data_IF_972512855804
#
_entry.id   IF_972512855804
#
_cell.length_a   1.000
_cell.length_b   1.000
_cell.length_c   1.000
_cell.angle_alpha   90.00
_cell.angle_beta   90.00
_cell.angle_gamma   90.00
#
_symmetry.space_group_name_H-M   'P 1'
#
loop_
_entity.id
_entity.type
_entity.pdbx_description
1 polymer ?
#
# COMPACT_ATOMS: atom_id res chain seq x y z
N UNK A 1 -97.72 -30.28 17.06
CA UNK A 1 -97.05 -31.08 17.83
C UNK A 1 -95.42 -31.23 17.63
N UNK A 2 -94.40 -30.37 17.91
CA UNK A 2 -94.04 -30.14 19.04
C UNK A 2 -92.37 -30.74 18.67
N UNK A 3 -91.26 -30.31 18.69
CA UNK A 3 -89.80 -30.08 18.35
C UNK A 3 -89.29 -31.82 18.67
N UNK A 4 -88.30 -32.18 18.20
CA UNK A 4 -86.74 -32.85 18.83
C UNK A 4 -85.45 -32.15 18.25
N UNK A 5 -85.31 -31.30 18.46
CA UNK A 5 -83.21 -30.66 18.05
C UNK A 5 -82.66 -31.93 18.40
N UNK A 6 -81.96 -32.30 17.34
CA UNK A 6 -80.76 -33.34 17.54
C UNK A 6 -79.43 -32.82 17.44
N UNK A 7 -78.88 -32.86 17.98
CA UNK A 7 -77.67 -31.64 18.23
C UNK A 7 -76.24 -32.86 18.11
N UNK A 8 -75.93 -31.97 17.37
CA UNK A 8 -74.32 -33.07 16.79
C UNK A 8 -73.05 -33.06 17.75
N UNK A 9 -72.57 -33.82 17.82
CA UNK A 9 -71.43 -34.35 18.77
C UNK A 9 -70.18 -33.91 18.60
N UNK A 10 -69.47 -32.11 18.77
CA UNK A 10 -68.33 -31.86 17.98
C UNK A 10 -67.08 -33.07 18.65
N UNK A 11 -66.61 -34.17 17.79
CA UNK A 11 -65.93 -34.72 17.84
C UNK A 11 -64.18 -33.80 18.24
N UNK A 12 -63.74 -33.91 19.49
CA UNK A 12 -62.81 -33.36 19.50
C UNK A 12 -61.60 -34.45 19.36
N UNK A 13 -60.85 -34.02 18.14
CA UNK A 13 -59.85 -35.48 18.44
C UNK A 13 -58.56 -35.02 19.40
N UNK A 14 -58.40 -35.80 20.37
CA UNK A 14 -57.64 -35.74 21.00
C UNK A 14 -56.26 -36.52 20.75
N UNK A 15 -55.51 -36.39 20.49
CA UNK A 15 -54.39 -37.73 19.86
C UNK A 15 -53.73 -38.47 21.48
N UNK A 16 -53.64 -38.92 21.40
CA UNK A 16 -53.19 -40.22 23.10
C UNK A 16 -51.73 -39.67 22.85
N UNK A 17 -51.21 -40.13 23.92
CA UNK A 17 -50.49 -39.36 24.51
C UNK A 17 -49.13 -40.95 23.89
N UNK A 18 -49.27 -42.04 23.68
CA UNK A 18 -49.00 -42.75 22.72
C UNK A 18 -48.65 -42.52 21.49
N UNK A 19 -49.80 -41.67 20.98
CA UNK A 19 -49.16 -41.18 19.63
C UNK A 19 -48.60 -40.10 19.69
N UNK A 20 -48.32 -39.18 20.75
CA UNK A 20 -47.80 -38.11 20.50
C UNK A 20 -46.25 -38.99 20.73
N UNK A 21 -46.40 -39.25 21.65
CA UNK A 21 -44.65 -40.21 22.03
C UNK A 21 -44.01 -40.87 20.96
N UNK A 22 -44.63 -41.77 19.96
CA UNK A 22 -44.61 -42.35 19.16
C UNK A 22 -44.11 -41.57 17.91
N UNK A 23 -44.68 -39.92 17.72
CA UNK A 23 -44.20 -39.25 16.76
C UNK A 23 -42.89 -38.53 17.09
N UNK A 24 -42.51 -38.31 18.58
CA UNK A 24 -41.64 -37.57 18.91
C UNK A 24 -40.43 -38.63 18.64
N UNK A 25 -40.36 -40.26 19.00
CA UNK A 25 -39.39 -40.85 18.56
C UNK A 25 -39.43 -40.98 17.35
N UNK A 26 -40.21 -40.89 15.87
CA UNK A 26 -39.74 -41.19 15.05
C UNK A 26 -38.88 -39.91 14.56
N UNK A 27 -39.61 -38.13 15.14
CA UNK A 27 -38.69 -36.67 14.45
C UNK A 27 -37.16 -37.16 14.97
N UNK A 28 -36.99 -37.43 16.44
CA UNK A 28 -35.93 -37.65 16.69
C UNK A 28 -34.94 -38.76 16.58
N UNK A 29 -35.11 -39.82 15.74
CA UNK A 29 -34.48 -41.13 14.86
C UNK A 29 -34.72 -40.27 13.71
N UNK A 30 -34.95 -39.17 12.68
CA UNK A 30 -35.03 -38.66 11.77
C UNK A 30 -34.22 -37.56 11.56
N UNK A 31 -34.30 -37.28 12.64
CA UNK A 31 -33.17 -35.79 12.99
C UNK A 31 -32.15 -36.28 12.93
N UNK A 32 -31.82 -37.41 13.60
CA UNK A 32 -30.39 -38.19 13.70
C UNK A 32 -29.80 -38.48 12.23
N UNK A 33 -30.43 -38.85 11.06
CA UNK A 33 -29.95 -39.13 9.82
C UNK A 33 -29.63 -37.91 9.17
N UNK A 34 -29.59 -36.37 9.55
CA UNK A 34 -29.53 -35.12 8.81
C UNK A 34 -28.02 -34.83 9.70
N UNK A 35 -26.86 -35.94 9.18
CA UNK A 35 -25.73 -35.23 8.81
C UNK A 35 -25.77 -33.74 8.36
N UNK A 36 -24.86 -33.15 9.12
CA UNK A 36 -24.74 -31.91 8.10
C UNK A 36 -24.18 -32.27 6.78
N UNK A 37 -25.01 -31.61 5.53
CA UNK A 37 -24.40 -31.65 4.29
C UNK A 37 -22.83 -31.34 4.49
N UNK A 38 -22.17 -32.67 4.28
CA UNK A 38 -20.29 -32.16 4.13
C UNK A 38 -20.43 -30.97 3.18
N UNK A 39 -20.62 -29.69 3.06
CA UNK A 39 -20.11 -29.32 2.09
C UNK A 39 -18.53 -29.55 1.91
N UNK A 40 -18.38 -30.22 0.44
CA UNK A 40 -16.78 -30.58 0.75
C UNK A 40 -16.22 -29.58 0.37
N UNK A 41 -15.49 -29.76 2.26
CA UNK A 41 -14.48 -28.36 2.09
C UNK A 41 -13.30 -28.95 0.99
N UNK A 42 -13.50 -27.75 0.22
CA UNK A 42 -12.72 -27.29 -1.16
C UNK A 42 -12.59 -26.17 -1.00
N UNK A 43 -11.44 -25.33 -1.89
CA UNK A 43 -10.81 -24.05 -1.76
C UNK A 43 -12.26 -23.54 -2.68
N UNK A 44 -12.98 -23.89 -2.65
CA UNK A 44 -14.62 -22.79 -3.63
C UNK A 44 -14.63 -21.70 -2.85
N UNK A 45 -14.50 -21.80 -1.10
CA UNK A 45 -14.54 -20.12 -0.71
C UNK A 45 -13.22 -19.56 -0.59
N UNK A 46 -12.23 -20.01 -1.06
CA UNK A 46 -11.06 -19.44 -0.68
C UNK A 46 -10.85 -18.41 -1.92
N UNK A 47 -10.24 -17.05 -1.43
CA UNK A 47 -10.53 -16.42 -2.05
C UNK A 47 -8.87 -16.11 -2.64
N UNK A 48 -7.47 -16.56 -2.06
CA UNK A 48 -6.71 -16.64 -3.26
C UNK A 48 -6.68 -16.70 -4.10
N UNK A 49 -5.93 -16.15 -5.30
CA UNK A 49 -5.92 -16.77 -6.35
C UNK A 49 -4.25 -16.45 -6.97
N UNK A 50 -3.85 -17.32 -7.87
CA UNK A 50 -2.54 -17.38 -8.45
C UNK A 50 -2.05 -17.56 -9.84
N UNK A 51 -1.61 -16.53 -10.82
CA UNK A 51 -1.42 -16.62 -12.30
C UNK A 51 -0.76 -16.75 -12.91
N UNK A 52 0.38 -17.25 -11.65
CA UNK A 52 1.34 -17.63 -12.45
C UNK A 52 2.77 -16.93 -12.52
N UNK A 53 2.66 -15.60 -12.49
CA UNK A 53 3.64 -14.73 -11.70
C UNK A 53 5.01 -15.26 -11.47
N UNK A 54 5.70 -14.76 -12.33
CA UNK A 54 7.56 -15.32 -11.94
C UNK A 54 7.54 -14.54 -10.69
N UNK A 55 7.58 -14.10 -9.53
CA UNK A 55 7.77 -13.54 -8.35
C UNK A 55 7.61 -14.31 -6.88
N UNK A 56 9.16 -14.07 -6.72
CA UNK A 56 8.60 -15.42 -5.26
C UNK A 56 7.93 -14.45 -4.14
N UNK A 57 7.98 -12.98 -4.01
CA UNK A 57 6.81 -12.23 -3.07
C UNK A 57 5.75 -13.36 -3.28
N UNK A 58 4.82 -12.72 -4.22
CA UNK A 58 3.89 -13.63 -4.99
C UNK A 58 3.38 -15.17 -4.58
N UNK A 59 4.54 -15.50 -5.23
CA UNK A 59 4.35 -17.19 -4.82
C UNK A 59 4.21 -17.55 -3.38
N UNK A 60 4.81 -16.99 -2.79
CA UNK A 60 5.20 -17.24 -1.20
C UNK A 60 3.76 -16.55 -0.64
N UNK A 61 3.45 -15.41 -0.76
CA UNK A 61 2.41 -15.10 -0.16
C UNK A 61 0.87 -15.56 -0.85
N UNK A 62 0.81 -16.22 -1.97
CA UNK A 62 -0.16 -17.10 -2.11
C UNK A 62 -0.17 -18.80 -1.63
N UNK A 63 1.08 -18.97 -1.58
CA UNK A 63 1.82 -20.10 -0.54
C UNK A 63 0.64 -20.04 1.05
N UNK A 64 1.44 -19.02 1.53
CA UNK A 64 0.96 -18.94 3.37
C UNK A 64 -0.16 -18.56 2.70
N UNK A 65 -1.19 -17.98 1.93
CA UNK A 65 -2.63 -18.00 1.73
C UNK A 65 -3.64 -18.96 1.81
N UNK A 66 -2.23 -19.69 1.30
CA UNK A 66 -3.18 -21.19 1.38
C UNK A 66 -3.52 -22.27 1.91
N UNK A 67 -1.72 -22.16 2.33
CA UNK A 67 -1.64 -23.33 3.37
C UNK A 67 -2.82 -22.46 5.07
N UNK A 68 -2.82 -21.32 5.02
CA UNK A 68 -3.25 -20.93 6.36
C UNK A 68 -5.45 -21.50 5.91
N UNK A 69 -5.44 -21.10 4.98
CA UNK A 69 -6.92 -21.64 4.56
C UNK A 69 -7.22 -23.27 4.70
N UNK A 70 -5.91 -23.77 4.79
CA UNK A 70 -6.17 -25.31 4.34
C UNK A 70 -6.12 -25.77 5.58
N UNK A 71 -4.92 -25.36 6.66
CA UNK A 71 -5.32 -25.30 8.09
C UNK A 71 -6.57 -24.83 8.74
N UNK A 72 -7.25 -24.13 8.73
CA UNK A 72 -8.43 -23.52 9.18
C UNK A 72 -9.85 -24.52 8.64
N UNK A 73 -9.27 -24.77 7.66
CA UNK A 73 -10.45 -25.68 6.91
C UNK A 73 -10.33 -27.04 8.03
N UNK A 74 -9.39 -27.29 7.84
CA UNK A 74 -9.04 -28.84 7.93
C UNK A 74 -8.74 -29.58 6.64
N UNK A 75 -8.46 -28.83 5.90
CA UNK A 75 -8.23 -29.85 4.44
C UNK A 75 -7.32 -30.73 4.04
N UNK A 76 -7.87 -31.87 3.97
CA UNK A 76 -6.96 -33.22 3.73
C UNK A 76 -6.02 -32.76 2.06
N UNK A 77 -4.41 -33.12 2.20
CA UNK A 77 -3.84 -32.86 0.78
C UNK A 77 -4.26 -33.72 -0.50
N UNK A 78 -5.46 -34.54 -0.21
CA UNK A 78 -5.77 -35.30 -1.71
C UNK A 78 -7.33 -34.12 -2.19
N UNK A 79 -7.94 -33.54 -1.09
CA UNK A 79 -8.97 -32.48 -1.75
C UNK A 79 -8.40 -31.23 -1.82
N UNK A 80 -7.18 -30.91 -1.10
CA UNK A 80 -6.63 -29.56 -1.42
C UNK A 80 -6.12 -29.89 -2.99
N UNK A 81 -5.19 -30.73 -3.32
CA UNK A 81 -4.63 -30.97 -4.41
C UNK A 81 -5.73 -31.25 -5.76
N UNK A 82 -7.15 -31.56 -5.40
CA UNK A 82 -7.95 -31.62 -6.64
C UNK A 82 -8.71 -30.52 -6.73
N UNK A 83 -8.51 -29.68 -5.74
CA UNK A 83 -8.86 -28.30 -5.36
C UNK A 83 -8.00 -26.63 -6.37
N UNK A 84 -7.08 -27.53 -6.55
CA UNK A 84 -5.83 -26.58 -6.87
C UNK A 84 -6.48 -25.69 -8.28
N UNK A 85 -6.75 -26.48 -9.31
CA UNK A 85 -7.72 -25.91 -10.29
C UNK A 85 -8.77 -25.01 -10.11
N UNK A 86 -9.30 -24.64 -8.76
CA UNK A 86 -10.13 -23.22 -8.60
C UNK A 86 -9.26 -21.66 -8.59
N UNK A 87 -8.57 -21.97 -7.88
CA UNK A 87 -7.75 -21.19 -7.41
C UNK A 87 -5.66 -20.78 -8.08
N UNK A 88 -5.95 -21.91 -9.15
CA UNK A 88 -5.11 -21.57 -9.74
C UNK A 88 -5.41 -21.25 -11.25
N UNK A 89 -5.00 -19.73 -11.66
CA UNK A 89 -5.51 -19.13 -12.70
C UNK A 89 -4.09 -18.78 -14.44
N UNK A 90 -4.46 -18.64 -15.65
CA UNK A 90 -3.58 -17.45 -15.86
C UNK A 90 -2.68 -19.34 -16.41
N UNK A 91 -1.30 -19.05 -16.60
CA UNK A 91 0.01 -19.57 -16.93
C UNK A 91 0.11 -20.74 -15.88
N UNK A 92 -0.37 -20.57 -14.22
CA UNK A 92 -0.65 -21.12 -13.81
C UNK A 92 -1.29 -22.30 -13.58
N UNK A 93 -2.39 -22.46 -14.19
CA UNK A 93 -3.13 -23.09 -14.68
C UNK A 93 -2.76 -24.48 -15.41
N UNK A 94 -2.30 -23.54 -16.73
CA UNK A 94 -1.86 -24.39 -17.74
C UNK A 94 -0.47 -25.58 -17.38
N UNK A 95 0.27 -25.13 -16.28
CA UNK A 95 1.21 -25.50 -15.63
C UNK A 95 0.99 -26.88 -14.96
N UNK A 96 -0.11 -26.64 -14.00
CA UNK A 96 -0.83 -27.74 -13.43
C UNK A 96 -1.10 -28.71 -14.00
N UNK A 97 -1.56 -28.61 -15.21
CA UNK A 97 -2.07 -29.38 -16.40
C UNK A 97 -1.37 -30.50 -16.57
N UNK A 98 -0.16 -29.90 -16.88
CA UNK A 98 0.59 -30.75 -17.20
C UNK A 98 1.90 -31.45 -16.32
N UNK A 99 1.36 -30.95 -15.07
CA UNK A 99 2.25 -31.42 -13.58
C UNK A 99 1.85 -32.48 -12.64
N UNK A 100 0.28 -32.71 -12.61
CA UNK A 100 -0.41 -32.87 -11.56
C UNK A 100 -0.58 -34.27 -11.20
N UNK A 101 -0.34 -34.99 -12.81
CA UNK A 101 0.04 -36.44 -12.37
C UNK A 101 1.53 -36.63 -11.38
N UNK A 102 1.99 -35.90 -11.35
CA UNK A 102 3.80 -36.32 -11.13
C UNK A 102 3.81 -35.59 -9.04
N UNK A 103 2.13 -35.11 -8.60
CA UNK A 103 2.35 -34.64 -7.39
C UNK A 103 1.11 -35.23 -6.69
N UNK A 104 2.22 -36.08 -5.54
CA UNK A 104 1.58 -36.48 -4.93
C UNK A 104 1.13 -36.12 -3.44
N UNK A 105 1.85 -35.29 -2.87
CA UNK A 105 1.81 -34.38 -1.63
C UNK A 105 1.72 -33.05 -1.55
N UNK A 106 0.95 -32.48 -0.95
CA UNK A 106 1.10 -31.13 -0.74
C UNK A 106 2.40 -30.70 -0.82
N UNK A 107 3.21 -30.88 0.19
CA UNK A 107 4.55 -30.84 0.14
C UNK A 107 4.76 -30.43 -1.39
N UNK A 108 4.92 -31.63 -2.09
CA UNK A 108 5.59 -31.71 -3.82
C UNK A 108 4.64 -30.60 -4.65
N UNK A 109 3.62 -30.42 -3.90
CA UNK A 109 3.43 -29.02 -5.37
C UNK A 109 3.64 -27.89 -4.60
N UNK A 110 3.93 -27.81 -3.04
CA UNK A 110 4.78 -26.23 -3.22
C UNK A 110 5.95 -26.61 -3.18
N UNK A 111 6.73 -26.99 -3.11
CA UNK A 111 8.43 -27.42 -3.66
C UNK A 111 8.59 -27.05 -5.55
N UNK A 112 7.62 -27.91 -6.10
CA UNK A 112 7.61 -27.90 -8.00
C UNK A 112 6.59 -26.06 -7.91
N UNK A 113 6.06 -25.35 -7.16
CA UNK A 113 5.08 -24.22 -7.54
C UNK A 113 6.85 -22.94 -7.23
N UNK A 114 6.89 -23.31 -6.39
CA UNK A 114 8.45 -22.97 -6.22
C UNK A 114 9.53 -22.70 -6.99
N UNK A 115 9.84 -23.86 -7.19
CA UNK A 115 10.93 -24.60 -8.21
C UNK A 115 10.75 -23.97 -9.48
N UNK A 116 9.14 -23.40 -9.91
CA UNK A 116 8.66 -23.32 -11.36
C UNK A 116 8.57 -21.42 -10.91
N UNK A 117 8.36 -21.13 -10.04
CA UNK A 117 7.95 -20.03 -10.25
C UNK A 117 8.52 -19.03 -9.21
N UNK A 118 9.20 -19.49 -8.84
CA UNK A 118 10.06 -18.69 -7.66
C UNK A 118 11.46 -19.69 -7.84
N UNK A 119 12.19 -19.95 -8.63
CA UNK A 119 13.46 -20.52 -8.98
C UNK A 119 14.43 -19.39 -7.90
N UNK A 120 15.37 -20.05 -6.71
CA UNK A 120 15.93 -19.62 -5.73
C UNK A 120 17.25 -18.83 -7.05
N UNK A 121 16.85 -17.23 -6.62
CA UNK A 121 18.17 -16.48 -7.33
C UNK A 121 19.34 -16.75 -6.50
N UNK A 122 20.58 -16.91 -7.46
CA UNK A 122 21.63 -17.36 -7.15
C UNK A 122 22.67 -16.11 -5.93
N UNK A 123 22.88 -16.61 -4.98
CA UNK A 123 22.97 -15.50 -3.99
C UNK A 123 24.41 -14.19 -4.16
N UNK A 124 24.88 -14.43 -5.22
CA UNK A 124 25.33 -13.11 -5.78
C UNK A 124 24.50 -12.24 -6.48
N UNK A 125 23.32 -12.76 -6.86
CA UNK A 125 22.19 -11.79 -7.38
C UNK A 125 21.70 -11.03 -6.28
N UNK A 126 21.55 -11.95 -5.39
CA UNK A 126 20.46 -11.21 -3.87
C UNK A 126 21.34 -10.12 -3.19
N UNK A 127 23.13 -10.65 -3.69
CA UNK A 127 23.44 -9.46 -2.87
C UNK A 127 23.49 -8.05 -3.28
N UNK A 128 23.59 -8.19 -4.83
CA UNK A 128 23.62 -7.30 -5.60
C UNK A 128 22.52 -6.16 -5.39
N UNK A 129 21.35 -6.84 -5.59
CA UNK A 129 20.17 -6.23 -5.29
C UNK A 129 19.96 -5.62 -4.09
N UNK A 130 20.80 -6.01 -3.21
CA UNK A 130 20.46 -5.79 -1.49
C UNK A 130 21.38 -4.61 -1.50
N UNK A 131 22.20 -4.19 -2.13
CA UNK A 131 23.27 -3.19 -2.55
C UNK A 131 23.11 -1.60 -3.01
N UNK A 132 22.60 -2.65 -4.50
CA UNK A 132 22.12 -1.64 -5.63
C UNK A 132 20.71 -0.58 -4.94
N UNK A 133 19.93 -1.48 -4.52
CA UNK A 133 18.59 -0.34 -4.49
C UNK A 133 18.59 0.35 -3.24
N UNK A 134 19.10 1.84 -3.39
CA UNK A 134 18.98 2.79 -2.06
C UNK A 134 17.35 2.68 -1.59
N UNK A 135 17.49 2.96 -0.28
CA UNK A 135 16.46 3.95 0.08
C UNK A 135 16.35 5.63 -0.97
N UNK A 136 14.64 5.25 -1.68
CA UNK A 136 14.60 6.79 -2.04
C UNK A 136 13.62 7.68 -0.73
N UNK A 137 13.08 9.17 -1.60
CA UNK A 137 12.52 10.32 -0.92
C UNK A 137 11.27 10.12 -0.33
N UNK A 138 10.97 8.70 -0.51
CA UNK A 138 8.93 8.49 -0.86
C UNK A 138 9.00 7.53 0.22
N UNK A 139 9.59 6.27 0.35
CA UNK A 139 9.55 5.55 0.72
C UNK A 139 10.04 5.64 2.01
N UNK A 140 9.01 4.84 3.14
CA UNK A 140 9.01 5.19 4.67
C UNK A 140 10.56 4.02 5.15
N UNK A 141 11.18 4.21 6.06
CA UNK A 141 12.40 3.08 6.37
C UNK A 141 11.60 1.91 6.81
N UNK A 142 10.71 1.58 7.39
CA UNK A 142 10.21 0.80 7.78
C UNK A 142 9.68 -0.58 6.73
N UNK A 143 9.31 0.00 5.83
CA UNK A 143 8.80 -0.75 4.44
C UNK A 143 9.93 -0.85 3.76
N UNK A 144 11.51 -0.17 3.23
CA UNK A 144 12.56 -0.43 3.36
C UNK A 144 13.13 -1.55 3.58
N UNK A 145 13.06 -1.56 4.82
CA UNK A 145 14.37 -2.57 6.10
C UNK A 145 13.46 -3.67 5.88
N UNK A 146 11.46 -4.41 5.41
CA UNK A 146 11.12 -5.21 5.27
C UNK A 146 11.42 -5.38 4.25
N UNK A 147 11.52 -4.87 3.13
CA UNK A 147 12.01 -5.20 1.49
C UNK A 147 13.44 -6.26 1.62
N UNK A 148 14.21 -4.89 2.50
CA UNK A 148 15.93 -5.72 2.28
C UNK A 148 15.58 -7.27 3.47
N UNK A 149 15.03 -7.46 4.41
CA UNK A 149 15.09 -8.47 4.86
C UNK A 149 14.35 -9.89 4.27
N UNK A 150 13.51 -9.10 3.58
CA UNK A 150 12.80 -9.91 2.51
C UNK A 150 13.47 -10.89 1.73
N UNK A 151 14.33 -10.15 1.23
CA UNK A 151 15.84 -10.50 0.36
C UNK A 151 17.10 -11.41 0.82
N UNK A 152 17.02 -10.70 2.07
CA UNK A 152 18.35 -11.74 2.66
C UNK A 152 17.61 -12.90 3.30
N UNK A 153 16.57 -12.95 3.83
CA UNK A 153 15.64 -14.48 3.88
C UNK A 153 16.27 -15.15 2.42
N UNK A 154 15.97 -14.99 1.55
CA UNK A 154 16.43 -15.54 0.05
C UNK A 154 17.79 -16.31 0.23
N UNK A 155 18.45 -15.82 1.02
CA UNK A 155 19.96 -16.54 1.07
C UNK A 155 20.30 -17.96 1.37
N UNK A 156 21.08 -18.71 0.66
CA UNK A 156 21.32 -20.02 1.11
C UNK A 156 21.69 -19.99 2.78
N UNK A 157 21.39 -20.94 3.52
CA UNK A 157 21.69 -21.16 4.99
C UNK A 157 23.74 -21.68 5.47
N UNK A 158 24.43 -21.44 5.85
CA UNK A 158 23.59 -20.44 7.47
C UNK A 158 23.46 -19.16 6.91
N UNK A 159 22.72 -18.36 7.56
CA UNK A 159 22.22 -16.77 7.46
C UNK A 159 23.44 -16.15 7.96
N UNK A 160 23.30 -14.83 8.02
CA UNK A 160 24.32 -13.42 8.57
C UNK A 160 23.65 -13.19 9.48
N UNK A 161 24.48 -12.92 10.54
CA UNK A 161 23.80 -12.34 11.75
C UNK A 161 23.09 -11.42 12.18
N UNK A 162 22.28 -10.90 13.06
CA UNK A 162 21.46 -9.62 12.79
C UNK A 162 22.36 -8.74 12.63
N UNK A 163 23.46 -8.49 13.34
CA UNK A 163 24.59 -7.15 12.99
C UNK A 163 25.33 -6.87 11.28
N UNK A 164 25.50 -8.22 11.20
CA UNK A 164 25.50 -8.15 9.64
C UNK A 164 24.85 -7.62 8.95
N UNK A 165 23.21 -8.41 8.81
CA UNK A 165 22.12 -8.04 8.40
C UNK A 165 22.22 -6.24 8.03
N UNK A 166 22.16 -5.77 9.71
CA UNK A 166 21.85 -4.22 9.77
C UNK A 166 23.15 -3.62 9.08
N UNK A 167 24.33 -4.05 9.11
CA UNK A 167 25.52 -3.15 8.22
C UNK A 167 25.27 -3.26 6.84
N UNK A 168 24.55 -4.75 5.99
CA UNK A 168 24.41 -4.18 4.86
C UNK A 168 23.17 -3.43 4.99
N UNK A 169 22.13 -3.43 5.04
CA UNK A 169 20.69 -2.55 4.81
C UNK A 169 21.14 -0.79 5.67
N UNK A 170 22.07 -0.56 6.59
CA UNK A 170 22.09 0.62 7.05
C UNK A 170 22.99 1.10 6.03
N UNK A 171 24.07 0.54 5.14
CA UNK A 171 24.31 1.34 4.25
C UNK A 171 23.49 2.34 3.13
N UNK A 172 22.30 1.57 2.71
CA UNK A 172 21.23 1.80 1.77
C UNK A 172 20.68 2.72 2.38
N UNK A 173 20.56 3.07 3.63
CA UNK A 173 19.11 4.10 4.06
C UNK A 173 19.54 5.35 3.62
N UNK A 174 18.44 6.44 3.20
CA UNK A 174 19.04 7.47 3.02
C UNK A 174 19.55 8.17 3.48
N UNK A 175 20.63 9.64 3.78
CA UNK A 175 21.83 10.00 3.80
C UNK A 175 20.88 10.85 5.13
N UNK A 176 19.85 11.13 4.95
CA UNK A 176 19.23 12.43 6.08
C UNK A 176 18.93 11.65 7.91
N UNK A 177 18.69 10.04 6.84
CA UNK A 177 18.71 9.49 8.70
C UNK A 177 19.67 8.50 8.94
N UNK A 178 20.72 8.11 8.30
CA UNK A 178 21.98 7.93 8.72
C UNK A 178 22.70 9.10 9.54
N UNK A 179 22.88 10.24 8.62
CA UNK A 179 23.24 11.30 9.76
C UNK A 179 23.04 11.63 10.68
N UNK A 180 21.97 11.12 11.60
CA UNK A 180 21.09 11.26 12.40
C UNK A 180 21.78 10.37 13.59
N UNK A 181 21.51 9.00 13.01
CA UNK A 181 21.83 7.72 13.49
C UNK A 181 23.16 7.08 13.37
N UNK A 182 24.11 7.18 14.80
CA UNK A 182 25.12 6.54 14.74
C UNK A 182 24.64 4.95 14.17
N UNK A 183 25.76 4.18 13.19
CA UNK A 183 25.54 2.58 13.27
C UNK A 183 26.06 2.40 14.51
N UNK A 184 26.80 2.55 15.13
CA UNK A 184 27.37 1.44 16.34
C UNK A 184 26.03 1.58 17.88
N UNK A 185 25.22 2.48 17.80
CA UNK A 185 24.10 2.71 18.61
C UNK A 185 23.16 2.07 18.45
N UNK A 186 23.09 0.84 17.35
CA UNK A 186 22.15 0.07 16.74
C UNK A 186 22.72 -1.46 16.90
N UNK A 187 21.76 -2.10 17.62
CA UNK A 187 21.79 -3.59 17.65
C UNK A 187 20.90 -4.60 17.33
N UNK A 188 19.57 -3.80 16.90
CA UNK A 188 18.84 -4.73 16.59
C UNK A 188 18.35 -3.52 15.06
N UNK A 189 17.00 -4.60 14.22
CA UNK A 189 16.37 -3.45 13.84
C UNK A 189 15.55 -3.25 14.07
N UNK A 190 14.49 -3.57 15.48
CA UNK A 190 13.72 -2.54 16.04
C UNK A 190 13.87 -0.99 16.36
N UNK A 191 15.47 -1.28 16.89
CA UNK A 191 16.01 -0.13 17.19
C UNK A 191 16.31 0.99 16.02
N UNK A 192 16.57 0.05 15.19
CA UNK A 192 16.75 1.26 13.79
C UNK A 192 15.45 1.60 13.67
N UNK A 193 14.38 0.89 13.14
CA UNK A 193 13.13 1.59 12.87
C UNK A 193 12.44 2.57 14.18
N UNK A 194 12.83 1.81 14.94
CA UNK A 194 12.09 3.01 16.25
C UNK A 194 13.08 4.68 16.11
N UNK A 195 14.01 4.26 15.73
CA UNK A 195 14.74 5.95 15.98
C UNK A 195 14.67 6.87 14.70
N UNK A 196 14.71 5.61 13.26
CA UNK A 196 14.03 6.30 12.11
C UNK A 196 12.96 7.04 11.92
N UNK A 197 11.78 6.31 12.73
CA UNK A 197 10.16 6.80 12.68
C UNK A 197 10.80 8.12 13.15
N UNK A 198 11.33 8.51 14.29
CA UNK A 198 11.18 9.54 14.77
C UNK A 198 11.63 11.11 14.28
N UNK A 199 12.92 10.38 13.04
CA UNK A 199 13.57 11.27 12.48
C UNK A 199 12.78 11.35 11.22
N UNK A 200 12.11 10.58 10.60
CA UNK A 200 10.93 10.82 9.53
C UNK A 200 9.97 11.65 10.06
N UNK A 201 9.57 11.90 11.16
CA UNK A 201 8.71 12.89 11.54
C UNK A 201 9.05 14.02 11.35
N UNK A 202 9.99 14.13 11.80
CA UNK A 202 10.78 15.25 11.87
C UNK A 202 11.44 16.57 10.54
N UNK A 203 11.59 15.16 9.94
CA UNK A 203 11.53 15.58 8.11
C UNK A 203 10.75 15.94 7.44
N UNK A 204 9.56 15.70 7.68
CA UNK A 204 8.66 15.66 6.86
C UNK A 204 7.81 17.12 7.70
N UNK A 205 7.60 17.49 9.10
CA UNK A 205 7.58 18.58 9.39
C UNK A 205 8.44 20.05 8.78
N UNK A 206 9.35 19.60 8.88
CA UNK A 206 10.27 20.62 8.25
C UNK A 206 9.99 21.08 6.61
N UNK A 207 9.77 20.02 6.27
CA UNK A 207 9.35 20.04 4.03
C UNK A 207 7.88 20.46 4.72
N UNK A 208 7.32 20.21 5.21
CA UNK A 208 6.13 21.16 5.28
C UNK A 208 6.35 22.66 5.61
N UNK A 209 7.47 22.83 6.12
CA UNK A 209 6.98 24.20 7.30
C UNK A 209 7.73 24.89 5.47
N UNK A 210 9.22 24.14 4.91
CA UNK A 210 10.01 25.26 3.74
C UNK A 210 8.97 25.22 2.58
N UNK A 211 8.22 24.02 2.12
CA UNK A 211 7.06 24.38 1.39
C UNK A 211 6.37 25.53 1.46
N UNK A 212 6.00 25.95 2.54
CA UNK A 212 5.02 27.14 3.07
C UNK A 212 5.90 28.56 3.05
N UNK A 213 6.85 28.38 3.64
CA UNK A 213 8.07 29.95 3.03
C UNK A 213 8.02 29.83 1.49
N UNK A 214 8.33 29.20 0.50
CA UNK A 214 8.83 28.84 -0.69
C UNK A 214 7.51 29.66 -1.41
N UNK A 215 5.85 29.27 -0.95
CA UNK A 215 5.34 29.94 -1.27
C UNK A 215 4.84 31.63 -1.06
N UNK A 216 5.21 31.50 -0.02
CA UNK A 216 5.05 33.26 0.74
C UNK A 216 5.98 33.98 -0.06
N UNK A 217 7.71 33.17 -0.53
CA UNK A 217 8.75 34.49 -1.32
C UNK A 217 8.02 34.03 -2.30
N UNK A 218 7.43 33.10 -3.17
CA UNK A 218 6.57 33.52 -4.25
C UNK A 218 5.47 34.52 -4.89
N UNK A 219 5.27 34.59 -3.62
CA UNK A 219 3.95 35.40 -3.56
C UNK A 219 4.63 36.97 -3.48
N UNK A 220 5.49 37.35 -2.71
CA UNK A 220 6.57 38.42 -2.57
C UNK A 220 6.69 39.02 -3.64
N UNK A 221 7.98 38.04 -4.72
CA UNK A 221 8.73 38.07 -5.43
C UNK A 221 7.48 38.68 -6.43
N UNK A 222 6.48 38.07 -6.71
CA UNK A 222 5.43 38.49 -7.44
C UNK A 222 4.87 39.85 -7.28
N UNK A 223 4.42 40.29 -6.06
CA UNK A 223 4.34 41.90 -5.66
C UNK A 223 5.28 42.90 -5.60
N UNK A 224 6.71 42.61 -6.11
CA UNK A 224 7.56 43.88 -6.48
C UNK A 224 7.16 43.98 -7.67
N UNK A 225 6.26 46.02 -7.59
CA UNK A 225 5.83 46.74 -8.70
C UNK A 225 7.37 46.51 -9.73
N UNK A 226 6.83 46.84 -11.10
CA UNK A 226 8.04 47.04 -11.99
C UNK A 226 7.70 48.82 -11.96
N UNK A 227 8.35 49.25 -12.57
CA UNK A 227 8.04 50.97 -12.96
C UNK A 227 7.99 50.72 -14.47
N UNK A 228 6.76 51.57 -14.74
CA UNK A 228 6.21 51.64 -16.00
C UNK A 228 7.09 52.48 -16.81
N UNK A 229 7.85 53.12 -16.12
CA UNK A 229 8.53 53.92 -17.20
C UNK A 229 9.95 53.44 -17.56
N UNK A 230 10.94 52.91 -16.52
CA UNK A 230 11.96 52.64 -16.58
C UNK A 230 12.35 51.02 -16.55
N UNK A 231 11.15 50.54 -16.07
CA UNK A 231 10.93 48.96 -16.61
C UNK A 231 11.95 47.85 -15.12
N UNK A 232 12.57 48.66 -14.25
CA UNK A 232 13.28 48.45 -12.95
C UNK A 232 12.26 48.23 -11.79
N UNK A 233 12.15 47.16 -10.99
CA UNK A 233 11.75 46.75 -9.54
C UNK A 233 11.98 47.24 -8.78
N UNK A 234 11.06 47.55 -7.48
CA UNK A 234 11.04 47.88 -6.60
C UNK A 234 10.47 49.40 -5.99
N UNK A 235 9.92 50.01 -7.51
CA UNK A 235 9.58 51.46 -7.20
C UNK A 235 8.45 51.45 -8.32
N UNK A 236 7.09 52.90 -8.12
CA UNK A 236 6.45 52.93 -9.22
C UNK A 236 6.77 54.24 -9.41
N UNK A 237 6.21 54.80 -10.59
CA UNK A 237 6.34 55.57 -11.78
C UNK A 237 6.73 57.18 -11.42
N UNK A 238 5.91 57.41 -9.90
CA UNK A 238 5.69 58.93 -9.54
C UNK A 238 7.07 58.89 -8.55
N UNK A 239 8.04 58.13 -7.93
CA UNK A 239 9.17 57.98 -7.14
C UNK A 239 10.39 57.31 -8.41
N UNK A 240 10.03 57.32 -9.62
CA UNK A 240 11.16 57.00 -10.54
C UNK A 240 11.91 57.93 -10.70
N UNK A 241 13.47 58.06 -10.39
CA UNK A 241 14.60 59.16 -10.38
C UNK A 241 14.65 59.22 -11.87
N UNK A 242 14.83 58.71 -13.13
CA UNK A 242 14.62 58.72 -14.47
C UNK A 242 13.59 59.72 -14.43
N UNK A 243 12.62 59.38 -14.18
CA UNK A 243 10.99 60.00 -14.90
C UNK A 243 10.76 61.28 -14.47
N UNK A 244 11.70 62.11 -13.13
CA UNK A 244 11.50 63.03 -12.46
C UNK A 244 12.40 63.71 -13.27
N UNK A 245 13.78 63.17 -13.79
CA UNK A 245 14.89 63.96 -14.42
C UNK A 245 13.77 64.67 -15.71
N UNK A 246 13.36 63.74 -16.33
CA UNK A 246 12.87 64.37 -17.39
C UNK A 246 11.79 65.28 -17.36
N UNK A 247 10.70 65.23 -16.25
CA UNK A 247 9.80 66.27 -15.42
C UNK A 247 10.55 68.06 -16.03
N UNK A 248 11.78 67.66 -14.92
CA UNK A 248 12.39 68.88 -15.05
C UNK A 248 13.01 69.53 -16.04
N UNK A 249 13.48 68.52 -17.07
CA UNK A 249 14.62 69.03 -18.26
C UNK A 249 13.18 69.81 -19.15
N UNK A 250 11.86 68.98 -19.27
CA UNK A 250 10.65 69.45 -20.22
C UNK A 250 10.17 70.48 -19.19
N UNK A 251 10.43 70.69 -18.11
CA UNK A 251 9.94 72.30 -17.24
C UNK A 251 10.98 73.48 -17.60
N UNK A 252 11.96 73.30 -18.03
CA UNK A 252 13.08 73.82 -17.84
C UNK A 252 13.09 74.41 -19.46
N UNK A 253 12.68 73.52 -20.24
CA UNK A 253 12.53 74.11 -21.83
C UNK A 253 11.22 74.76 -22.21
N UNK A 254 10.42 74.78 -21.54
CA UNK A 254 8.69 75.82 -21.47
C UNK A 254 9.36 76.80 -20.64
N UNK A 255 9.71 76.78 -19.67
CA UNK A 255 10.37 78.24 -19.47
C UNK A 255 11.07 79.04 -20.13
N UNK A 256 12.31 78.01 -20.51
CA UNK A 256 13.47 78.94 -21.62
C UNK A 256 12.68 79.60 -22.83
N UNK A 257 11.47 78.60 -23.41
CA UNK A 257 10.63 78.90 -24.21
C UNK A 257 9.55 80.15 -23.91
N UNK A 258 9.16 79.93 -22.99
CA UNK A 258 8.49 81.31 -22.61
C UNK A 258 9.27 82.72 -22.21
N UNK A 259 10.41 82.32 -21.93
CA UNK A 259 11.11 83.55 -21.53
C UNK A 259 11.71 84.08 -23.36
N UNK A 260 12.06 83.17 -23.96
CA UNK A 260 12.38 84.02 -25.75
C UNK A 260 11.22 84.09 -26.56
N UNK A 261 9.65 84.21 -26.34
CA UNK A 261 8.85 84.75 -26.32
C UNK A 261 8.60 86.12 -25.75
N UNK A 262 8.89 86.20 -24.37
CA UNK A 262 8.65 87.53 -23.90
C UNK A 262 9.65 88.48 -24.18
N UNK A 263 11.17 88.01 -24.45
CA UNK A 263 12.45 88.66 -25.05
C UNK A 263 11.94 89.07 -26.64
N UNK A 264 11.01 88.93 -27.65
CA UNK A 264 10.22 88.51 -28.55
C UNK A 264 9.66 90.05 -28.91
N UNK A 265 8.80 90.12 -27.38
CA UNK A 265 7.36 91.12 -27.01
C UNK A 265 8.10 92.31 -26.73
N UNK A 266 9.15 92.95 -26.19
CA UNK A 266 10.04 94.28 -25.66
C UNK A 266 9.95 94.75 -27.47
N UNK A 267 9.69 96.03 -27.42
CA UNK A 267 9.97 97.01 -28.34
C UNK A 267 11.21 97.88 -28.85
#
# INVERSE_FOLDING_TARGET
MAQKADEKPKSSISMSDTQFKELLTTVMTGISSVSPTRTSKTFTSCTARFSGIRESSQVESFLAAVNTFKEVEKLDDALALAGLPLILTDDAAIWWQGSKDNVLTWNDFTDRLRSTFAPKKMAYKIYQEIIEIKQDSQTPTEIFVAEKRALLAQLPKPTHSDQQQIDLVFGQIRFEIREKISRNSISSFDELLMKARDIERNLSERDDASTVESKQDYKQKKARSRCNFCRSFGHTYEICRKGLMMKWDNEYLILRHKMLLLLKLLP
#
